data_IF_143932690895
#
_entry.id   IF_143932690895
#
_cell.length_a   1.000
_cell.length_b   1.000
_cell.length_c   1.000
_cell.angle_alpha   90.00
_cell.angle_beta   90.00
_cell.angle_gamma   90.00
#
_symmetry.space_group_name_H-M   'P 1'
#
loop_
_entity.id
_entity.type
_entity.pdbx_description
1 polymer ?
#
# COMPACT_ATOMS: atom_id res chain seq x y z
N UNK A 1 8.38 -14.40 -6.07
CA UNK A 1 8.77 -13.38 -6.24
C UNK A 1 10.28 -13.54 -6.60
N UNK A 2 10.69 -13.10 -7.68
CA UNK A 2 12.28 -12.67 -7.72
C UNK A 2 12.17 -11.13 -6.31
N UNK A 3 13.44 -11.31 -5.60
CA UNK A 3 13.39 -10.09 -4.76
C UNK A 3 13.82 -8.55 -5.78
N UNK A 4 14.54 -8.37 -6.74
CA UNK A 4 14.30 -7.59 -7.44
C UNK A 4 13.06 -6.69 -8.08
N UNK A 5 11.56 -7.63 -7.39
CA UNK A 5 10.73 -6.72 -8.04
C UNK A 5 10.04 -6.59 -6.59
N UNK A 6 10.20 -6.69 -5.92
CA UNK A 6 9.95 -6.29 -4.37
C UNK A 6 9.85 -4.81 -4.11
N UNK A 7 8.19 -4.23 -4.10
CA UNK A 7 8.71 -3.13 -4.06
C UNK A 7 7.89 -2.75 -2.23
N UNK A 8 8.43 -3.68 -1.19
CA UNK A 8 8.89 -2.97 0.09
C UNK A 8 8.51 -4.43 0.94
N UNK A 9 8.79 -4.57 1.98
CA UNK A 9 8.58 -5.75 2.96
C UNK A 9 9.95 -6.45 2.47
N UNK A 10 10.95 -5.37 2.51
CA UNK A 10 12.70 -6.09 2.69
C UNK A 10 13.56 -4.86 3.22
N UNK A 11 14.66 -5.38 3.93
CA UNK A 11 15.88 -4.51 4.46
C UNK A 11 17.08 -4.35 3.43
N UNK A 12 16.65 -2.95 3.21
CA UNK A 12 17.56 -2.49 2.20
C UNK A 12 19.48 -2.93 2.38
N UNK A 13 20.23 -2.48 1.59
CA UNK A 13 21.62 -2.57 1.74
C UNK A 13 22.07 -1.70 2.87
N UNK A 14 21.76 -0.33 3.37
CA UNK A 14 21.82 0.28 4.43
C UNK A 14 20.89 -0.02 5.73
N UNK A 15 20.34 -1.32 6.36
CA UNK A 15 19.75 -2.04 7.17
C UNK A 15 18.47 -1.05 7.24
N UNK A 16 18.02 -0.34 6.53
CA UNK A 16 16.27 0.39 6.60
C UNK A 16 15.41 -0.40 6.32
N UNK A 17 14.07 -0.75 6.68
CA UNK A 17 13.01 -1.53 6.62
C UNK A 17 12.48 -0.45 5.52
N UNK A 18 12.34 -0.86 3.95
CA UNK A 18 11.28 -0.52 3.28
C UNK A 18 9.86 -0.85 3.42
N UNK A 19 9.24 -0.19 3.64
CA UNK A 19 7.73 -0.65 3.72
C UNK A 19 7.21 -0.43 2.31
N UNK A 20 6.05 -0.90 1.99
CA UNK A 20 5.29 -1.80 0.78
C UNK A 20 4.82 -0.06 0.15
N UNK A 21 4.01 1.16 1.17
CA UNK A 21 3.68 2.31 0.59
C UNK A 21 5.08 3.33 0.25
N UNK A 22 6.42 2.89 0.49
CA UNK A 22 7.48 3.75 0.57
C UNK A 22 7.66 2.85 -1.25
N UNK A 23 7.75 2.06 -0.96
CA UNK A 23 8.71 1.33 -2.59
C UNK A 23 7.45 1.92 -3.46
N UNK A 24 6.13 1.64 -3.41
CA UNK A 24 5.11 2.35 -4.08
C UNK A 24 5.24 4.09 -4.23
N UNK A 25 5.26 4.64 -3.45
CA UNK A 25 5.54 6.10 -3.77
C UNK A 25 7.25 6.16 -4.97
N UNK A 26 8.13 5.62 -4.37
CA UNK A 26 9.43 5.43 -5.27
C UNK A 26 8.94 5.47 -6.80
N UNK A 27 7.72 4.04 -7.25
CA UNK A 27 7.87 3.45 -8.16
C UNK A 27 7.04 3.90 -9.10
N UNK A 28 5.60 5.05 -8.43
CA UNK A 28 4.91 5.69 -8.83
C UNK A 28 4.88 7.10 -9.05
N UNK A 29 6.52 7.87 -8.68
CA UNK A 29 6.65 9.27 -8.76
C UNK A 29 7.14 9.71 -10.08
N UNK A 30 7.14 8.66 -10.42
CA UNK A 30 7.79 9.71 -12.24
C UNK A 30 6.67 10.20 -12.48
N UNK A 31 4.96 9.35 -12.92
CA UNK A 31 3.76 9.64 -13.47
C UNK A 31 2.85 10.00 -13.02
N UNK A 32 2.72 9.94 -11.08
CA UNK A 32 2.09 9.92 -10.48
C UNK A 32 2.48 10.80 -9.24
N UNK A 33 1.41 11.83 -8.26
CA UNK A 33 1.28 12.49 -7.31
C UNK A 33 0.23 11.83 -6.44
N UNK A 34 1.00 11.57 -5.49
CA UNK A 34 0.07 11.49 -3.94
C UNK A 34 -0.67 12.53 -3.67
N UNK A 35 -1.88 12.53 -3.58
CA UNK A 35 -3.08 13.32 -3.46
C UNK A 35 -3.79 13.02 -2.23
N UNK A 36 -3.14 11.49 -1.59
CA UNK A 36 -4.11 11.43 -0.38
C UNK A 36 -3.65 10.23 0.25
N UNK A 37 -3.58 10.05 1.24
CA UNK A 37 -3.14 8.67 1.95
C UNK A 37 -4.15 8.70 3.23
N UNK A 38 -5.21 7.58 3.76
CA UNK A 38 -6.15 7.40 4.69
C UNK A 38 -6.51 5.81 5.26
N UNK A 39 -6.25 5.71 6.57
CA UNK A 39 -6.87 4.45 6.68
C UNK A 39 -8.20 4.59 6.94
N UNK A 40 -9.45 3.75 5.93
CA UNK A 40 -10.69 3.57 5.84
C UNK A 40 -10.76 2.33 6.31
N UNK A 41 -11.94 2.37 7.53
CA UNK A 41 -12.78 1.32 8.53
C UNK A 41 -13.75 0.81 7.23
N UNK A 42 -13.72 -0.29 7.01
CA UNK A 42 -14.60 -1.06 6.35
C UNK A 42 -15.17 -2.30 7.26
N UNK A 43 -16.28 -2.88 6.07
CA UNK A 43 -16.68 -4.16 6.45
C UNK A 43 -17.09 -4.80 5.55
N UNK A 44 -16.94 -6.47 5.61
CA UNK A 44 -16.61 -6.94 4.14
C UNK A 44 -17.53 -8.34 4.82
N UNK A 45 -18.86 -8.44 3.76
CA UNK A 45 -19.95 -9.35 4.20
C UNK A 45 -19.27 -10.61 3.72
N UNK A 46 -19.15 -11.54 4.87
CA UNK A 46 -18.99 -13.49 4.14
C UNK A 46 -19.96 -13.63 4.18
N UNK A 47 -21.02 -13.93 4.98
CA UNK A 47 -22.38 -14.34 4.87
C UNK A 47 -23.62 -14.27 5.33
N UNK A 48 -24.66 -14.55 5.47
CA UNK A 48 -26.21 -13.60 6.00
C UNK A 48 -26.11 -12.78 7.65
N UNK A 49 -25.21 -13.69 8.13
CA UNK A 49 -25.16 -13.39 9.69
C UNK A 49 -23.67 -12.86 9.83
N UNK A 50 -22.88 -13.21 9.02
CA UNK A 50 -21.06 -13.04 9.46
C UNK A 50 -20.99 -11.67 8.46
N UNK A 51 -19.41 -10.78 9.55
CA UNK A 51 -19.13 -9.69 8.49
C UNK A 51 -17.62 -9.60 9.87
N UNK A 52 -16.47 -9.34 8.43
CA UNK A 52 -15.29 -8.92 8.51
C UNK A 52 -15.16 -7.50 8.76
N UNK A 53 -14.99 -6.91 10.00
CA UNK A 53 -14.56 -5.44 10.12
C UNK A 53 -12.87 -5.69 9.92
N UNK A 54 -12.45 -4.34 8.62
CA UNK A 54 -11.00 -4.17 8.80
C UNK A 54 -10.71 -2.98 8.64
N UNK A 55 -9.52 -2.50 8.35
CA UNK A 55 -9.07 -1.35 7.90
C UNK A 55 -7.99 -1.15 7.02
N UNK A 56 -8.63 -0.65 6.11
CA UNK A 56 -7.53 -0.38 4.96
C UNK A 56 -6.65 0.69 4.51
N UNK A 57 -5.47 0.52 4.12
CA UNK A 57 -4.69 1.83 3.64
C UNK A 57 -4.68 1.84 2.36
N UNK A 58 -5.52 3.20 2.28
CA UNK A 58 -6.10 3.82 1.05
C UNK A 58 -5.38 4.89 0.93
N UNK A 59 -4.71 4.60 -0.73
CA UNK A 59 -3.99 6.08 -1.44
C UNK A 59 -4.40 6.38 -2.75
N UNK A 60 -4.73 7.32 -3.08
CA UNK A 60 -5.47 8.41 -4.39
C UNK A 60 -4.24 9.17 -4.85
N UNK A 61 -4.18 8.40 -6.23
CA UNK A 61 -2.99 9.10 -7.00
C UNK A 61 -3.52 9.89 -7.97
N UNK A 62 -3.13 11.14 -8.65
CA UNK A 62 -3.62 11.52 -9.73
C UNK A 62 -1.99 11.45 -10.73
N UNK A 63 -2.87 11.55 -12.13
CA UNK A 63 -1.74 11.77 -13.01
C UNK A 63 -0.92 12.89 -13.36
N UNK A 64 0.10 12.93 -13.26
CA UNK A 64 0.78 14.47 -13.82
C UNK A 64 0.64 14.78 -15.51
#
# INVERSE_FOLDING_TARGET
TPKENWIGGYVDENGQEVHGLDGLKNAMSDNFDLVHEMNLPMMIRETRRKFQFTVCLITIWQRK
#
